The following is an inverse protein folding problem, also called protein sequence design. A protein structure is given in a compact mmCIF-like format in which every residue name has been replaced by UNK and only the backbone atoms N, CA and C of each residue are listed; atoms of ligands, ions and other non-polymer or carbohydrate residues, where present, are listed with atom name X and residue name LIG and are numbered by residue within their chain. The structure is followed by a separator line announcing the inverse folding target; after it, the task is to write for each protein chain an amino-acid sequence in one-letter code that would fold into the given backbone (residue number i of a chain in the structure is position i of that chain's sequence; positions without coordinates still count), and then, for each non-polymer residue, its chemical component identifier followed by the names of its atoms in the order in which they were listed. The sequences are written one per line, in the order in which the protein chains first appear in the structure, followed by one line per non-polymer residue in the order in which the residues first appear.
data_IF_251916686118
#
_entry.id   IF_251916686118
#
_cell.length_a   1.000
_cell.length_b   1.000
_cell.length_c   1.000
_cell.angle_alpha   90.00
_cell.angle_beta   90.00
_cell.angle_gamma   90.00
#
_symmetry.space_group_name_H-M   'P 1'
#
loop_
_entity.id
_entity.type
_entity.pdbx_description
1 polymer ?
#
# COMPACT_ATOMS: atom_id res chain seq x y z
N UNK A 1 -4.21 -11.40 30.05
CA UNK A 1 -3.08 -9.47 30.00
C UNK A 1 -2.22 -9.37 28.73
N UNK A 2 -1.05 -10.71 29.10
CA UNK A 2 -0.06 -10.59 27.75
C UNK A 2 0.14 -10.78 26.17
N UNK A 3 -1.23 -11.93 26.06
CA UNK A 3 -1.36 -12.07 24.74
C UNK A 3 -1.64 -10.91 23.69
N UNK A 4 -2.64 -9.91 24.26
CA UNK A 4 -2.24 -9.07 23.57
C UNK A 4 -1.67 -8.24 22.87
N UNK A 5 -0.79 -8.13 23.90
CA UNK A 5 1.12 -7.60 23.24
C UNK A 5 1.79 -8.52 21.99
N UNK A 6 1.44 -10.01 22.57
CA UNK A 6 1.99 -10.70 21.20
C UNK A 6 1.18 -10.50 20.19
N UNK A 7 0.06 -10.62 19.86
CA UNK A 7 -0.97 -10.14 18.90
C UNK A 7 -0.51 -8.86 18.11
N UNK A 8 0.00 -8.00 18.89
CA UNK A 8 -0.15 -6.75 18.32
C UNK A 8 1.21 -6.83 17.45
N UNK A 9 2.29 -7.25 18.30
CA UNK A 9 3.76 -7.61 17.43
C UNK A 9 3.64 -8.30 16.22
N UNK A 10 3.08 -9.61 16.23
CA UNK A 10 2.72 -10.46 15.15
C UNK A 10 1.94 -9.74 14.07
N UNK A 11 0.87 -8.70 14.48
CA UNK A 11 0.41 -7.89 13.38
C UNK A 11 1.24 -6.82 12.87
N UNK A 12 1.84 -6.24 13.44
CA UNK A 12 2.88 -5.05 13.17
C UNK A 12 4.15 -6.05 11.90
N UNK A 13 4.96 -7.15 12.71
CA UNK A 13 5.89 -7.80 11.82
C UNK A 13 5.25 -8.51 10.56
N UNK A 14 3.41 -9.09 10.56
CA UNK A 14 3.27 -9.31 9.04
C UNK A 14 3.05 -8.45 8.05
N UNK A 15 2.51 -6.94 8.77
CA UNK A 15 2.65 -5.51 7.74
C UNK A 15 4.25 -5.73 7.48
N UNK A 16 4.67 -5.43 8.04
CA UNK A 16 6.46 -4.72 7.94
C UNK A 16 6.94 -5.51 6.73
N UNK A 17 7.06 -7.32 6.83
CA UNK A 17 7.84 -7.96 6.19
C UNK A 17 6.78 -7.81 4.84
N UNK A 18 5.85 -7.91 4.73
CA UNK A 18 5.05 -7.46 3.79
C UNK A 18 5.40 -6.73 2.20
N UNK A 19 6.18 -5.41 2.88
CA UNK A 19 6.66 -4.64 2.13
C UNK A 19 7.75 -4.96 1.07
N UNK A 20 8.97 -5.67 2.32
CA UNK A 20 9.84 -5.45 1.67
C UNK A 20 10.15 -6.26 0.14
N UNK A 21 9.14 -7.06 -0.49
CA UNK A 21 9.29 -7.86 -1.26
C UNK A 21 8.02 -6.90 -2.43
N UNK A 22 8.37 -6.11 -2.54
CA UNK A 22 7.31 -5.03 -3.74
C UNK A 22 8.31 -4.51 -4.40
N UNK A 23 8.60 -5.31 -5.61
CA UNK A 23 9.47 -4.99 -6.39
C UNK A 23 9.12 -3.56 -7.26
N UNK A 24 9.80 -2.91 -7.65
CA UNK A 24 9.48 -1.27 -7.71
C UNK A 24 8.57 -0.76 -8.56
N UNK A 25 7.91 -1.77 -9.20
CA UNK A 25 6.41 -1.38 -9.84
C UNK A 25 4.91 -1.31 -8.99
N UNK A 26 5.24 -2.03 -7.92
CA UNK A 26 4.47 -1.93 -6.78
C UNK A 26 4.28 -0.65 -6.07
N UNK A 27 5.51 0.35 -5.74
CA UNK A 27 5.94 1.58 -5.09
C UNK A 27 5.21 2.58 -5.93
N UNK A 28 5.36 2.43 -7.01
CA UNK A 28 4.25 3.89 -8.11
C UNK A 28 2.80 3.89 -8.02
N UNK A 29 2.53 2.17 -7.50
CA UNK A 29 1.13 1.88 -7.75
C UNK A 29 0.37 2.12 -6.33
N UNK A 30 1.24 1.92 -5.02
CA UNK A 30 1.04 1.82 -3.63
C UNK A 30 1.16 3.96 -3.52
N UNK A 31 1.48 4.27 -3.86
CA UNK A 31 1.58 5.86 -4.14
C UNK A 31 0.69 6.35 -4.45
N UNK A 32 0.31 5.53 -5.58
CA UNK A 32 -1.12 6.24 -6.42
C UNK A 32 -2.06 5.66 -6.19
N UNK A 33 -2.38 5.06 -5.50
CA UNK A 33 -3.80 4.31 -4.43
C UNK A 33 -3.94 5.51 -3.15
N UNK A 34 -2.73 5.70 -2.28
CA UNK A 34 -2.41 6.86 -1.31
C UNK A 34 -2.92 7.85 -1.28
N UNK A 35 -2.58 8.24 -2.85
CA UNK A 35 -3.25 9.77 -3.20
C UNK A 35 -4.98 9.68 -3.23
N UNK A 36 -4.76 8.55 -4.17
CA UNK A 36 -6.81 8.25 -4.27
C UNK A 36 -7.44 8.49 -2.68
N UNK A 37 -7.09 7.43 -2.16
CA UNK A 37 -7.64 7.67 -0.80
C UNK A 37 -7.21 8.69 0.08
N UNK A 38 -6.94 9.57 -0.01
CA UNK A 38 -6.35 11.11 0.58
C UNK A 38 -7.22 12.08 -0.22
N UNK A 39 -7.89 11.58 -1.61
CA UNK A 39 -9.07 12.58 -2.13
C UNK A 39 -7.67 13.62 -2.68
N UNK A 40 -6.66 13.65 -3.10
CA UNK A 40 -5.93 14.64 -3.98
C UNK A 40 -5.72 14.19 -5.31
N UNK A 41 -6.56 12.70 -5.90
CA UNK A 41 -6.50 12.90 -7.35
C UNK A 41 -7.95 11.79 -7.41
N UNK A 42 -8.81 12.27 -8.62
CA UNK A 42 -9.97 11.75 -8.46
C UNK A 42 -9.90 10.34 -9.31
N UNK A 43 -11.32 9.67 -9.02
CA UNK A 43 -10.60 8.36 -10.16
C UNK A 43 -10.52 8.24 -11.34
N UNK A 44 -11.04 8.91 -12.75
CA UNK A 44 -10.86 9.13 -13.53
C UNK A 44 -8.90 9.32 -13.91
N UNK A 45 -8.29 10.09 -12.59
CA UNK A 45 -7.27 10.49 -12.52
C UNK A 45 -5.87 9.56 -12.42
N UNK A 46 -6.88 8.61 -11.88
CA UNK A 46 -6.24 7.42 -10.89
C UNK A 46 -5.95 6.01 -12.12
N UNK A 47 -7.24 5.67 -12.56
CA UNK A 47 -7.95 4.78 -13.64
C UNK A 47 -6.37 4.90 -14.81
N UNK A 48 -6.38 6.83 -14.91
CA UNK A 48 -5.15 7.04 -16.44
C UNK A 48 -3.77 6.56 -16.03
N UNK A 49 -3.59 6.43 -14.76
CA UNK A 49 -2.20 6.92 -13.92
C UNK A 49 -1.86 5.64 -14.05
N UNK A 50 -3.04 5.00 -13.44
CA UNK A 50 -2.68 3.08 -13.38
C UNK A 50 -2.67 2.67 -14.54
N UNK A 51 -3.39 2.47 -15.94
CA UNK A 51 -2.70 2.48 -16.97
C UNK A 51 -1.24 2.58 -17.41
N UNK A 52 -0.70 3.83 -16.65
CA UNK A 52 0.37 3.89 -17.56
C UNK A 52 1.41 2.81 -16.59
N UNK A 53 1.38 3.13 -15.67
CA UNK A 53 1.98 2.43 -15.11
C UNK A 53 2.19 0.63 -15.35
N UNK A 54 0.95 0.29 -15.45
CA UNK A 54 0.88 -1.28 -16.30
C UNK A 54 1.49 -1.85 -17.26
N UNK A 55 1.84 -0.54 -18.42
CA UNK A 55 2.33 -0.57 -19.37
C UNK A 55 3.99 -0.76 -19.68
#
# INVERSE_FOLDING_TARGET
MPLLWIAIGLIVYYVFIKDSNRSTSSAAEEILKQRYVNGEIDEAQYNRMKETLRK
#
